data_IF_789734828962
#
_entry.id   IF_789734828962
#
_cell.length_a   1.000
_cell.length_b   1.000
_cell.length_c   1.000
_cell.angle_alpha   90.00
_cell.angle_beta   90.00
_cell.angle_gamma   90.00
#
_symmetry.space_group_name_H-M   'P 1'
#
loop_
_entity.id
_entity.type
_entity.pdbx_description
1 polymer ?
#
# COMPACT_ATOMS: atom_id res chain seq x y z
N UNK A 1 -7.03 -3.36 -40.72
CA UNK A 1 -5.85 -2.41 -41.54
C UNK A 1 -6.22 -1.18 -39.89
N UNK A 2 -5.22 -1.34 -39.34
CA UNK A 2 -4.69 0.09 -38.36
C UNK A 2 -3.43 0.85 -38.25
N UNK A 3 -2.91 1.46 -39.38
CA UNK A 3 -1.86 1.96 -39.60
C UNK A 3 -1.95 3.53 -38.58
N UNK A 4 -1.28 3.35 -37.94
CA UNK A 4 -1.25 4.37 -36.82
C UNK A 4 0.24 4.65 -36.64
N UNK A 5 1.10 4.97 -37.23
CA UNK A 5 2.07 5.50 -37.70
C UNK A 5 2.44 7.15 -36.94
N UNK A 6 1.82 7.11 -35.54
CA UNK A 6 1.75 8.02 -34.84
C UNK A 6 3.17 7.94 -33.79
N UNK A 7 3.87 9.09 -34.27
CA UNK A 7 5.25 9.17 -33.60
C UNK A 7 4.71 8.82 -32.25
N UNK A 8 5.38 8.17 -30.87
CA UNK A 8 5.76 7.65 -29.91
C UNK A 8 5.52 9.37 -28.79
N UNK A 9 4.73 9.01 -28.08
CA UNK A 9 3.93 10.46 -27.31
C UNK A 9 4.27 10.63 -25.96
N UNK A 10 4.46 11.15 -25.17
CA UNK A 10 4.73 11.07 -23.81
C UNK A 10 3.05 11.16 -23.21
N UNK A 11 2.49 10.09 -22.44
CA UNK A 11 1.18 9.48 -22.05
C UNK A 11 1.10 10.63 -20.81
N UNK A 12 1.98 10.51 -19.68
CA UNK A 12 2.11 11.02 -18.59
C UNK A 12 3.16 12.02 -18.43
N UNK A 13 2.91 12.83 -17.27
CA UNK A 13 3.63 13.62 -16.59
C UNK A 13 4.73 12.96 -15.36
N UNK A 14 3.80 11.89 -14.87
CA UNK A 14 4.30 10.54 -13.90
C UNK A 14 3.44 9.77 -13.67
N UNK A 15 4.58 8.58 -13.92
CA UNK A 15 3.92 6.92 -13.84
C UNK A 15 4.17 6.90 -12.32
N UNK A 16 3.56 6.19 -11.48
CA UNK A 16 3.71 5.28 -10.26
C UNK A 16 2.87 3.83 -9.95
N UNK A 17 4.55 2.64 -9.96
CA UNK A 17 4.67 1.32 -10.27
C UNK A 17 4.20 1.34 -8.50
N UNK A 18 3.01 0.78 -8.55
CA UNK A 18 2.83 0.04 -7.26
C UNK A 18 1.53 1.23 -6.83
N UNK A 19 -0.09 0.39 -6.41
CA UNK A 19 -0.85 0.80 -5.87
C UNK A 19 -0.80 0.78 -3.82
N UNK A 20 0.30 0.66 -3.49
CA UNK A 20 0.43 -0.06 -2.02
C UNK A 20 0.30 1.64 -1.06
N UNK A 21 0.41 2.10 0.32
CA UNK A 21 0.16 2.93 0.75
C UNK A 21 1.56 3.96 0.15
N UNK A 22 2.74 3.87 -0.32
CA UNK A 22 3.58 4.68 -0.39
C UNK A 22 3.49 5.19 -1.60
N UNK A 23 2.87 4.42 -2.82
CA UNK A 23 2.27 4.53 -4.56
C UNK A 23 1.49 5.72 -4.23
N UNK A 24 0.19 5.02 -3.84
CA UNK A 24 -1.30 6.14 -3.29
C UNK A 24 -0.95 7.40 -2.71
N UNK A 25 0.01 7.58 -1.36
CA UNK A 25 0.21 8.78 -0.95
C UNK A 25 1.13 9.74 -1.67
N UNK A 26 1.59 8.96 -2.65
CA UNK A 26 2.82 9.53 -3.42
C UNK A 26 1.73 10.44 -4.55
N UNK A 27 0.94 9.61 -4.81
CA UNK A 27 -0.08 10.05 -6.40
C UNK A 27 -0.93 11.22 -5.54
N UNK A 28 -1.23 10.97 -4.24
CA UNK A 28 -1.94 11.92 -3.68
C UNK A 28 -1.43 13.46 -3.66
N UNK A 29 -0.55 13.38 -2.73
CA UNK A 29 0.99 14.46 -2.55
C UNK A 29 1.28 15.15 -4.07
N UNK A 30 1.62 14.53 -4.96
CA UNK A 30 1.83 15.02 -6.25
C UNK A 30 0.58 15.96 -6.93
N UNK A 31 -0.82 15.04 -6.80
CA UNK A 31 -2.17 16.17 -7.51
C UNK A 31 -2.15 17.29 -6.08
N UNK A 32 -2.07 17.19 -5.37
CA UNK A 32 -2.25 18.26 -3.89
C UNK A 32 -1.26 19.67 -4.21
N UNK A 33 -0.19 19.19 -5.00
CA UNK A 33 1.06 20.24 -5.72
C UNK A 33 0.61 20.36 -6.94
N UNK A 34 -0.67 20.19 -7.63
CA UNK A 34 -1.25 20.69 -8.82
C UNK A 34 -0.45 19.79 -10.36
N UNK A 35 0.09 18.44 -9.94
CA UNK A 35 0.80 17.44 -10.28
C UNK A 35 -0.64 16.73 -11.04
N UNK A 36 -1.57 16.60 -12.01
CA UNK A 36 -2.73 16.08 -11.98
C UNK A 36 -2.47 14.89 -13.50
N UNK A 37 -1.64 14.99 -14.39
CA UNK A 37 -1.57 14.09 -15.32
C UNK A 37 -0.48 13.21 -14.61
N UNK A 38 -1.01 12.18 -13.99
CA UNK A 38 -0.37 10.86 -13.38
C UNK A 38 -0.89 10.00 -13.80
N UNK A 39 -0.48 8.49 -13.35
CA UNK A 39 -1.14 7.46 -13.44
C UNK A 39 -0.15 6.59 -12.20
N UNK A 40 -1.04 5.46 -11.49
CA UNK A 40 -0.79 4.66 -10.94
C UNK A 40 -1.46 3.19 -11.56
N UNK A 41 -0.49 2.71 -11.13
CA UNK A 41 -0.79 0.63 -11.93
C UNK A 41 0.17 -0.49 -11.07
N UNK A 42 -1.17 -1.18 -10.53
CA UNK A 42 -0.88 -1.85 -9.75
C UNK A 42 -0.69 -3.67 -10.30
N UNK A 43 -0.14 -4.41 -10.07
CA UNK A 43 -0.22 -5.67 -10.19
C UNK A 43 -1.79 -6.47 -9.78
N UNK A 44 -2.49 -6.07 -8.67
CA UNK A 44 -3.10 -6.58 -7.99
C UNK A 44 -4.59 -6.62 -8.73
N UNK A 45 -5.18 -7.93 -8.94
CA UNK A 45 -6.60 -8.03 -9.39
C UNK A 45 -7.96 -7.39 -8.98
N UNK A 46 -7.39 -7.56 -7.89
CA UNK A 46 -8.44 -6.95 -6.76
C UNK A 46 -7.87 -6.00 -5.63
N UNK A 47 -8.42 -5.06 -5.10
CA UNK A 47 -7.77 -4.93 -3.54
C UNK A 47 -8.54 -5.93 -2.31
N UNK A 48 -7.88 -6.39 -1.45
CA UNK A 48 -8.77 -7.39 -0.66
C UNK A 48 -8.52 -7.16 0.60
N UNK A 49 -9.12 -7.26 1.80
CA UNK A 49 -8.72 -7.71 3.04
C UNK A 49 -8.56 -8.44 3.69
N UNK A 50 -6.83 -8.42 3.08
CA UNK A 50 -6.00 -9.58 3.70
C UNK A 50 -4.69 -8.14 3.77
N UNK A 51 -3.76 -8.76 5.33
CA UNK A 51 -3.18 -7.95 5.53
C UNK A 51 -3.04 -7.99 7.52
N UNK A 52 -1.75 -7.76 7.50
CA UNK A 52 -1.72 -7.36 9.24
C UNK A 52 -2.36 -6.21 9.55
N UNK A 53 -2.29 -5.15 10.75
CA UNK A 53 -2.61 -4.09 11.17
C UNK A 53 -1.17 -3.58 11.32
N UNK A 54 -1.17 -2.10 11.15
CA UNK A 54 0.34 -1.37 11.14
C UNK A 54 -0.32 -0.17 11.44
N UNK A 55 0.87 0.03 12.61
CA UNK A 55 0.62 1.65 13.42
C UNK A 55 1.44 2.86 12.60
N UNK A 56 0.42 3.88 12.43
CA UNK A 56 1.22 5.13 12.38
C UNK A 56 1.17 6.08 13.36
N UNK A 57 2.30 6.05 13.52
CA UNK A 57 3.19 6.78 14.60
C UNK A 57 2.89 8.65 14.24
N UNK A 58 3.12 9.09 15.21
CA UNK A 58 3.09 10.56 15.01
C UNK A 58 4.03 11.09 13.83
N UNK A 59 4.87 11.24 13.73
CA UNK A 59 5.48 11.10 12.53
C UNK A 59 4.89 10.93 11.22
N UNK A 60 4.40 9.41 11.18
CA UNK A 60 3.81 8.85 9.99
C UNK A 60 2.73 9.68 9.85
N UNK A 61 1.37 9.86 10.92
CA UNK A 61 0.21 10.97 10.85
C UNK A 61 0.03 11.97 10.25
N UNK A 62 1.85 12.91 10.81
CA UNK A 62 1.78 14.58 10.47
C UNK A 62 2.42 14.07 8.69
N UNK A 63 2.88 12.91 8.54
CA UNK A 63 3.23 13.21 6.75
C UNK A 63 2.21 12.89 6.06
N UNK A 64 1.10 12.17 6.44
CA UNK A 64 -0.32 12.07 5.64
C UNK A 64 -0.73 13.15 6.21
N UNK A 65 -0.70 13.80 6.74
CA UNK A 65 -1.48 15.31 7.05
C UNK A 65 -0.75 16.28 5.89
N UNK A 66 0.38 16.41 5.87
CA UNK A 66 0.86 17.04 5.09
C UNK A 66 0.86 16.54 3.34
N UNK A 67 0.95 15.35 3.18
CA UNK A 67 0.32 14.73 2.48
C UNK A 67 -1.35 15.49 2.00
N UNK A 68 -2.06 14.69 2.42
CA UNK A 68 -3.71 15.07 2.16
C UNK A 68 -4.22 15.35 4.03
N UNK A 69 -5.07 16.43 3.83
CA UNK A 69 -6.02 16.17 5.22
C UNK A 69 -6.62 15.78 5.41
N UNK A 70 -7.93 15.48 4.14
CA UNK A 70 -9.06 14.82 4.01
C UNK A 70 -8.34 13.37 4.57
N UNK A 71 -7.47 12.71 3.52
CA UNK A 71 -6.59 11.33 3.59
C UNK A 71 -6.07 10.79 4.84
N UNK A 72 -5.80 12.14 5.80
CA UNK A 72 -5.39 12.09 7.26
C UNK A 72 -6.50 11.90 8.70
N UNK A 73 -7.58 12.66 8.51
CA UNK A 73 -9.13 12.62 8.85
C UNK A 73 -9.67 11.02 8.91
N UNK A 74 -9.63 10.77 7.61
CA UNK A 74 -10.08 8.96 7.17
C UNK A 74 -9.43 8.18 7.59
N UNK A 75 -7.85 8.17 7.86
CA UNK A 75 -7.10 7.13 8.22
C UNK A 75 -7.33 7.06 10.05
N UNK A 76 -7.10 8.23 10.78
CA UNK A 76 -7.15 8.32 11.62
C UNK A 76 -8.99 8.21 12.46
N UNK A 77 -9.86 8.68 11.67
CA UNK A 77 -11.16 7.80 12.44
C UNK A 77 -11.31 6.49 12.11
N UNK A 78 -11.18 6.09 10.97
CA UNK A 78 -11.12 4.05 10.62
C UNK A 78 -10.15 3.63 11.52
N UNK A 79 -8.83 4.20 12.16
CA UNK A 79 -8.00 3.54 13.05
C UNK A 79 -8.83 3.56 14.31
N UNK A 80 -9.12 5.07 15.05
CA UNK A 80 -10.02 5.03 15.83
C UNK A 80 -11.05 4.03 15.93
N UNK A 81 -11.89 3.10 15.27
CA UNK A 81 -12.98 2.39 14.91
C UNK A 81 -12.29 0.88 15.24
N UNK A 82 -10.90 1.00 14.48
CA UNK A 82 -10.37 -0.53 14.41
C UNK A 82 -9.75 -0.70 15.96
N UNK A 83 -9.29 0.21 16.76
CA UNK A 83 -8.65 0.06 18.00
C UNK A 83 -9.91 -0.19 19.24
N UNK A 84 -11.27 0.85 19.25
CA UNK A 84 -12.59 0.34 19.80
C UNK A 84 -13.23 -0.05 19.04
N UNK A 85 -13.34 -1.05 18.64
CA UNK A 85 -14.65 -1.72 18.11
C UNK A 85 -16.12 -1.26 18.99
N UNK A 86 -17.25 -0.89 18.25
CA UNK A 86 -18.46 -0.75 18.82
C UNK A 86 -18.95 -2.32 19.64
N UNK A 87 -19.06 -1.88 20.80
CA UNK A 87 -19.73 -3.06 21.81
C UNK A 87 -21.52 -3.78 20.95
N UNK A 88 -21.03 -4.74 20.91
CA UNK A 88 -22.68 -5.23 20.44
C UNK A 88 -23.87 -5.11 21.56
N UNK A 89 -23.78 -4.97 22.71
CA UNK A 89 -24.38 -4.74 23.99
C UNK A 89 -24.00 -3.54 25.14
N UNK A 90 -25.07 -2.42 24.69
CA UNK A 90 -24.59 -0.92 25.67
C UNK A 90 -24.76 -1.11 27.26
N UNK A 91 -25.04 -2.19 27.53
CA UNK A 91 -25.20 -2.47 29.35
C UNK A 91 -24.00 -3.20 30.20
N UNK A 92 -22.57 -3.30 29.08
CA UNK A 92 -22.21 -3.64 29.99
C UNK A 92 -20.71 -2.30 30.76
N UNK A 93 -21.30 -1.96 31.82
CA UNK A 93 -20.87 -0.82 32.78
C UNK A 93 -19.19 -1.36 33.19
N UNK A 94 -18.49 -2.09 32.69
CA UNK A 94 -17.53 -3.09 32.82
C UNK A 94 -16.03 -2.46 32.24
N UNK A 95 -15.96 -1.42 31.85
CA UNK A 95 -14.85 -0.88 31.25
C UNK A 95 -14.13 0.65 31.66
N UNK A 96 -14.39 0.70 32.87
CA UNK A 96 -13.70 1.73 33.50
C UNK A 96 -12.45 1.25 34.40
N UNK A 97 -12.02 0.08 34.04
CA UNK A 97 -10.65 -0.02 34.90
C UNK A 97 -10.00 -0.58 34.09
N UNK A 98 -9.71 -1.26 33.17
CA UNK A 98 -8.73 -1.95 32.18
C UNK A 98 -7.70 -1.01 31.87
N UNK A 99 -6.16 -1.97 32.45
CA UNK A 99 -5.69 -1.22 31.77
C UNK A 99 -5.07 -0.57 30.91
N UNK A 100 -4.24 0.52 30.50
CA UNK A 100 -4.21 1.33 29.46
C UNK A 100 -3.21 0.30 28.67
N UNK A 101 -3.40 -0.25 27.61
CA UNK A 101 -3.00 -0.98 26.36
C UNK A 101 -1.51 -0.47 26.56
N UNK A 102 -0.69 -1.26 26.56
CA UNK A 102 0.95 -1.15 26.88
C UNK A 102 2.09 -1.87 25.75
N UNK A 103 3.20 -1.41 25.08
CA UNK A 103 4.17 -2.17 24.35
C UNK A 103 5.07 -2.20 25.36
N UNK A 104 5.14 -3.98 25.72
CA UNK A 104 6.19 -4.17 26.22
C UNK A 104 7.40 -4.97 25.97
N UNK A 105 8.41 -5.14 26.04
CA UNK A 105 9.87 -5.93 25.82
C UNK A 105 10.08 -6.72 27.54
N UNK A 106 10.15 -7.58 27.05
CA UNK A 106 10.88 -8.68 28.20
C UNK A 106 12.01 -9.81 27.53
N UNK A 107 12.69 -9.88 28.49
CA UNK A 107 13.68 -10.93 28.09
C UNK A 107 13.43 -11.89 28.21
N UNK A 108 14.61 -13.10 28.01
CA UNK A 108 14.01 -14.49 28.20
C UNK A 108 13.43 -14.85 29.39
N UNK A 109 13.86 -14.77 30.17
CA UNK A 109 13.26 -15.03 31.35
C UNK A 109 11.75 -14.36 31.65
N UNK A 110 11.65 -13.94 31.01
CA UNK A 110 9.77 -13.56 31.13
C UNK A 110 9.94 -11.65 31.94
N UNK A 111 11.47 -11.53 32.15
CA UNK A 111 11.37 -9.57 33.11
C UNK A 111 11.26 -9.07 31.83
N UNK A 112 10.41 -7.00 32.77
CA UNK A 112 10.26 -6.52 31.98
C UNK A 112 11.28 -5.60 31.51
N UNK A 113 11.71 -5.66 30.30
CA UNK A 113 13.07 -4.87 30.20
C UNK A 113 12.61 -3.31 29.63
N UNK A 114 11.51 -2.98 29.31
CA UNK A 114 10.82 -1.57 28.89
C UNK A 114 9.29 -1.50 28.40
N UNK A 115 8.86 -0.44 28.64
CA UNK A 115 7.39 -0.45 28.43
C UNK A 115 6.84 0.76 28.39
N UNK A 116 5.94 1.25 27.00
CA UNK A 116 5.60 2.21 27.16
C UNK A 116 3.93 2.77 26.72
N UNK A 117 3.19 3.24 27.27
CA UNK A 117 1.51 3.41 26.89
C UNK A 117 1.05 3.68 25.35
N UNK A 118 -0.02 3.13 25.04
CA UNK A 118 -0.58 3.47 23.72
C UNK A 118 -1.51 4.08 23.58
N UNK A 119 -2.00 4.98 24.49
CA UNK A 119 -3.01 5.89 25.24
C UNK A 119 -2.58 6.57 23.68
N UNK A 120 -3.73 7.59 23.11
CA UNK A 120 -3.06 8.77 22.16
C UNK A 120 -2.51 10.00 22.52
N UNK A 121 -3.45 10.24 23.99
CA UNK A 121 -2.54 11.47 24.39
C UNK A 121 -1.61 11.42 24.96
N UNK A 122 -1.00 10.56 25.56
CA UNK A 122 0.72 10.77 26.22
C UNK A 122 1.36 10.30 24.80
N UNK A 123 0.76 9.79 23.51
CA UNK A 123 1.84 10.09 22.22
C UNK A 123 1.71 11.84 21.78
N UNK A 124 0.06 12.34 21.94
CA UNK A 124 -0.10 13.42 21.76
C UNK A 124 0.52 14.88 22.29
N UNK A 125 0.55 14.81 24.11
CA UNK A 125 1.51 15.87 24.67
C UNK A 125 2.67 15.49 24.19
N UNK A 126 3.64 14.37 24.21
CA UNK A 126 4.62 14.77 23.87
C UNK A 126 5.30 14.76 22.75
N UNK A 127 4.70 14.73 21.40
CA UNK A 127 4.87 15.39 19.97
C UNK A 127 3.97 15.32 19.39
N UNK A 128 3.08 16.07 19.67
CA UNK A 128 2.24 16.95 18.95
C UNK A 128 1.46 16.19 18.19
N UNK A 129 0.97 15.11 18.21
CA UNK A 129 0.21 13.94 17.11
C UNK A 129 0.68 12.62 18.04
N UNK A 130 -0.64 12.01 17.66
CA UNK A 130 -1.27 10.76 18.46
C UNK A 130 -0.92 9.65 17.47
N UNK A 131 -1.24 8.20 17.95
CA UNK A 131 -0.77 7.15 17.37
C UNK A 131 -1.86 6.51 16.65
N UNK A 132 -1.93 6.06 15.87
CA UNK A 132 -3.23 5.00 15.08
C UNK A 132 -2.95 3.49 14.76
N UNK A 133 -3.29 2.60 15.05
CA UNK A 133 -3.75 1.43 14.18
C UNK A 133 -5.16 1.08 13.39
N UNK A 134 -4.27 0.90 12.33
CA UNK A 134 -5.33 0.75 10.97
C UNK A 134 -5.01 -0.74 10.12
N UNK A 135 -6.18 -1.33 9.64
CA UNK A 135 -5.81 -2.99 8.93
C UNK A 135 -4.96 -2.16 7.48
N UNK A 136 -4.19 -2.49 7.12
CA UNK A 136 -3.25 -1.87 6.32
C UNK A 136 -4.05 -2.36 4.69
N UNK A 137 -5.13 -2.71 4.60
CA UNK A 137 -6.01 -2.49 3.27
C UNK A 137 -7.00 -1.46 3.72
N UNK A 138 -7.33 -1.48 5.32
CA UNK A 138 -8.25 0.22 5.49
C UNK A 138 -7.29 1.57 5.03
N UNK A 139 -5.85 1.42 5.41
CA UNK A 139 -5.13 2.39 5.47
C UNK A 139 -4.77 2.95 3.48
N UNK A 140 -4.79 1.56 3.15
CA UNK A 140 -4.64 1.40 1.30
C UNK A 140 -5.89 2.25 0.67
N UNK A 141 -6.99 1.60 1.29
CA UNK A 141 -8.42 2.64 1.07
C UNK A 141 -8.66 3.31 1.26
N UNK A 142 -8.33 4.27 2.37
CA UNK A 142 -8.62 5.62 2.88
C UNK A 142 -7.81 6.44 1.62
N UNK A 143 -6.50 5.85 1.42
CA UNK A 143 -5.97 7.11 0.44
C UNK A 143 -6.21 6.50 -1.30
N UNK A 144 -6.89 5.48 -1.57
CA UNK A 144 -7.42 5.01 -2.67
C UNK A 144 -8.49 5.75 -3.04
N UNK A 145 -9.24 5.68 -2.44
CA UNK A 145 -10.58 6.59 -2.66
C UNK A 145 -10.58 8.15 -3.13
N UNK A 146 -9.47 8.71 -2.86
CA UNK A 146 -9.03 10.22 -2.86
C UNK A 146 -8.41 10.21 -4.04
N UNK A 147 -8.39 9.14 -5.07
CA UNK A 147 -8.13 9.36 -6.55
C UNK A 147 -8.96 8.76 -6.70
N UNK A 148 -8.95 9.96 -8.41
CA UNK A 148 -9.76 9.58 -9.29
C UNK A 148 -9.92 7.95 -10.08
N UNK A 149 -10.58 7.71 -10.19
CA UNK A 149 -10.69 6.27 -10.79
C UNK A 149 -10.09 5.64 -12.13
N UNK A 150 -9.89 6.83 -13.24
CA UNK A 150 -9.15 6.78 -13.53
C UNK A 150 -7.45 7.15 -13.99
N UNK A 151 -7.36 7.39 -12.58
CA UNK A 151 -5.62 7.59 -12.39
C UNK A 151 -5.19 6.44 -11.95
N UNK A 152 -6.11 5.76 -11.43
CA UNK A 152 -5.50 4.19 -10.81
C UNK A 152 -5.95 3.33 -12.02
N UNK A 153 -5.07 1.93 -11.88
CA UNK A 153 -5.60 1.09 -12.90
C UNK A 153 -4.17 -0.20 -12.23
N UNK A 154 -5.31 -1.38 -11.90
CA UNK A 154 -5.20 -2.56 -11.11
C UNK A 154 -4.95 -3.93 -12.60
N UNK A 155 -4.57 -4.71 -12.21
CA UNK A 155 -4.17 -5.86 -13.05
C UNK A 155 -3.18 -5.54 -14.11
N UNK A 156 -2.16 -4.86 -13.64
CA UNK A 156 -1.24 -3.75 -14.68
C UNK A 156 0.25 -4.32 -14.37
N UNK A 157 0.95 -5.63 -14.11
CA UNK A 157 2.10 -5.89 -13.70
C UNK A 157 2.89 -5.38 -14.95
N UNK A 158 4.04 -4.53 -14.24
CA UNK A 158 4.88 -4.01 -14.56
C UNK A 158 6.23 -5.04 -15.24
N UNK A 159 6.77 -5.11 -15.90
CA UNK A 159 7.98 -6.14 -16.09
C UNK A 159 8.98 -5.84 -16.91
N UNK A 160 9.06 -3.97 -17.17
CA UNK A 160 10.36 -3.68 -17.47
C UNK A 160 9.91 -2.25 -17.75
N UNK A 161 11.27 -1.28 -18.31
CA UNK A 161 11.66 -0.16 -17.52
C UNK A 161 12.92 0.51 -18.67
N UNK A 162 12.47 1.17 -19.64
CA UNK A 162 13.46 1.39 -20.47
C UNK A 162 13.38 3.14 -20.70
N UNK A 163 14.79 3.50 -20.46
CA UNK A 163 14.60 5.07 -20.74
C UNK A 163 14.80 5.42 -22.06
N UNK A 164 14.37 5.87 -22.60
CA UNK A 164 13.98 6.80 -24.30
C UNK A 164 14.39 8.15 -24.00
N UNK A 165 15.60 8.86 -24.08
CA UNK A 165 15.93 9.98 -23.97
C UNK A 165 16.03 10.73 -24.90
N UNK A 166 15.39 10.31 -26.05
CA UNK A 166 15.17 10.71 -27.66
C UNK A 166 14.34 11.98 -26.95
N UNK A 167 13.05 11.24 -26.73
CA UNK A 167 11.99 11.54 -26.43
C UNK A 167 11.85 12.26 -24.66
N UNK A 168 12.97 12.35 -24.15
CA UNK A 168 12.65 12.98 -22.46
C UNK A 168 11.75 12.21 -21.39
N UNK A 169 11.51 10.86 -21.63
CA UNK A 169 11.34 10.06 -20.53
C UNK A 169 11.17 8.80 -20.37
N UNK A 170 10.75 8.27 -19.65
CA UNK A 170 10.99 5.88 -19.43
C UNK A 170 9.41 5.94 -19.95
N UNK A 171 9.96 4.96 -20.45
CA UNK A 171 8.59 3.46 -21.29
C UNK A 171 8.51 2.79 -19.37
N UNK A 172 7.82 2.11 -19.54
CA UNK A 172 7.55 1.29 -18.37
C UNK A 172 6.22 0.08 -19.14
N UNK A 173 6.73 -1.41 -19.39
CA UNK A 173 6.08 -2.16 -19.81
C UNK A 173 5.30 -2.48 -18.80
N UNK A 174 3.83 -2.96 -19.22
CA UNK A 174 2.99 -3.85 -18.32
C UNK A 174 2.29 -5.33 -19.10
N UNK A 175 2.32 -5.86 -18.07
CA UNK A 175 1.13 -7.25 -18.53
C UNK A 175 -0.26 -7.03 -17.61
N UNK A 176 -1.03 -7.40 -18.12
CA UNK A 176 -2.43 -7.93 -17.92
C UNK A 176 -3.23 -8.83 -17.76
N UNK A 177 -3.84 -9.44 -17.44
CA UNK A 177 -3.92 -11.22 -17.22
C UNK A 177 -3.34 -12.14 -17.18
N UNK A 178 -2.29 -12.20 -16.27
CA UNK A 178 -1.13 -12.62 -16.26
C UNK A 178 -1.32 -13.67 -15.12
N UNK A 179 -1.83 -15.45 -15.50
CA UNK A 179 -1.33 -15.86 -14.11
C UNK A 179 -0.79 -15.85 -12.88
N UNK A 180 -1.49 -16.34 -12.03
CA UNK A 180 -0.87 -15.13 -10.58
C UNK A 180 -0.31 -17.02 -10.37
N UNK A 181 1.34 -16.98 -9.82
CA UNK A 181 1.22 -18.10 -9.51
C UNK A 181 1.01 -18.15 -7.64
N UNK A 182 0.63 -19.44 -7.52
CA UNK A 182 0.40 -19.64 -6.13
C UNK A 182 1.56 -19.04 -5.11
N UNK A 183 1.37 -18.14 -3.96
CA UNK A 183 2.60 -17.81 -3.19
C UNK A 183 2.51 -19.10 -1.97
N UNK A 184 3.30 -19.86 -2.19
CA UNK A 184 3.52 -20.88 -1.01
C UNK A 184 3.41 -20.67 0.36
N UNK A 185 4.05 -19.40 0.36
CA UNK A 185 3.84 -18.19 1.99
C UNK A 185 2.82 -17.21 2.38
N UNK A 186 1.52 -17.70 1.18
CA UNK A 186 0.22 -16.76 1.83
C UNK A 186 -0.85 -17.42 2.50
N UNK A 187 -0.54 -17.16 3.71
CA UNK A 187 -1.30 -18.14 4.57
C UNK A 187 -3.19 -17.76 4.62
N UNK A 188 -3.62 -16.65 3.80
CA UNK A 188 -4.76 -16.31 3.45
C UNK A 188 -5.54 -16.73 1.90
N UNK A 189 -6.59 -17.89 2.35
CA UNK A 189 -7.48 -18.13 1.29
C UNK A 189 -7.71 -17.54 -0.10
N UNK A 190 -7.70 -16.74 -1.11
CA UNK A 190 -8.09 -16.42 -2.21
C UNK A 190 -10.18 -17.15 -2.07
N UNK A 191 -10.51 -16.31 -0.63
CA UNK A 191 -12.09 -16.34 -0.91
C UNK A 191 -12.40 -14.81 -1.46
N UNK A 192 -12.98 -15.08 -2.19
CA UNK A 192 -13.66 -14.13 -3.34
C UNK A 192 -14.90 -14.12 -2.56
N UNK A 193 -14.56 -13.01 -1.15
CA UNK A 193 -16.05 -13.03 -0.83
C UNK A 193 -16.23 -11.83 -1.45
N UNK A 194 -17.66 -11.89 -1.67
CA UNK A 194 -18.27 -10.43 -2.24
C UNK A 194 -18.25 -9.42 -1.19
N UNK A 195 -17.53 -8.67 -1.06
CA UNK A 195 -17.58 -7.16 -0.75
C UNK A 195 -18.39 -6.33 -1.79
N UNK A 196 -19.97 -5.98 -1.50
CA UNK A 196 -20.51 -4.96 -2.18
C UNK A 196 -20.20 -3.81 -2.44
N UNK A 197 -19.23 -3.44 -1.95
CA UNK A 197 -18.18 -1.83 -2.34
C UNK A 197 -17.39 -2.70 -3.30
N UNK A 198 -17.37 -3.57 -4.32
CA UNK A 198 -16.19 -3.59 -5.40
C UNK A 198 -16.86 -3.93 -7.02
N UNK A 199 -17.25 -2.93 -7.10
CA UNK A 199 -18.02 -2.72 -8.49
C UNK A 199 -17.15 -2.85 -9.65
N UNK A 200 -16.12 -4.13 -9.30
CA UNK A 200 -15.32 -4.19 -10.71
C UNK A 200 -15.69 -6.25 -11.09
N UNK A 201 -16.55 -6.43 -12.28
CA UNK A 201 -17.21 -7.34 -12.74
C UNK A 201 -15.96 -8.25 -12.48
N UNK A 202 -15.77 -9.58 -11.64
CA UNK A 202 -15.50 -10.53 -12.59
C UNK A 202 -16.04 -11.18 -13.76
N UNK A 203 -14.48 -10.51 -14.78
CA UNK A 203 -15.34 -11.14 -16.13
C UNK A 203 -14.33 -12.68 -16.30
N UNK A 204 -14.51 -13.46 -17.13
CA UNK A 204 -13.17 -14.28 -17.65
C UNK A 204 -12.14 -13.62 -17.94
N UNK A 205 -10.69 -14.72 -17.81
CA UNK A 205 -9.74 -14.00 -18.09
C UNK A 205 -9.48 -13.85 -19.27
N UNK A 206 -9.36 -12.78 -19.92
CA UNK A 206 -9.20 -11.91 -21.36
C UNK A 206 -7.69 -12.54 -21.45
N UNK A 207 -7.25 -12.65 -23.11
CA UNK A 207 -5.71 -12.90 -23.69
C UNK A 207 -4.70 -11.97 -22.52
N UNK A 208 -3.84 -12.11 -21.83
CA UNK A 208 -2.62 -11.38 -21.67
C UNK A 208 -2.82 -10.21 -22.70
N UNK A 209 -2.41 -9.06 -22.16
CA UNK A 209 -1.91 -7.90 -22.94
C UNK A 209 -1.04 -7.28 -22.39
N UNK A 210 -0.41 -6.52 -23.41
CA UNK A 210 0.83 -6.19 -22.92
C UNK A 210 0.57 -4.54 -23.67
N UNK A 211 0.72 -3.17 -22.11
CA UNK A 211 0.31 -2.08 -22.75
C UNK A 211 2.21 -1.40 -22.67
N UNK A 212 2.57 -0.25 -23.16
CA UNK A 212 3.26 0.57 -22.86
C UNK A 212 3.09 1.81 -22.36
N UNK A 213 3.65 2.54 -20.94
CA UNK A 213 2.95 3.79 -20.77
C UNK A 213 4.62 4.75 -20.80
N UNK A 214 4.61 5.99 -21.64
CA UNK A 214 5.48 6.78 -21.47
C UNK A 214 5.42 7.89 -20.51
N UNK A 215 6.10 8.40 -19.75
CA UNK A 215 6.24 8.97 -18.79
C UNK A 215 7.37 9.94 -18.83
N UNK A 216 7.27 11.73 -18.33
CA UNK A 216 8.56 12.01 -18.02
C UNK A 216 9.25 11.60 -16.48
N UNK A 217 8.08 11.03 -15.66
CA UNK A 217 9.08 10.34 -14.33
C UNK A 217 8.34 9.42 -14.08
N UNK A 218 9.02 7.93 -13.89
CA UNK A 218 8.55 6.91 -13.00
C UNK A 218 9.39 6.69 -12.06
N UNK A 219 8.41 6.66 -10.88
CA UNK A 219 8.00 6.39 -9.37
C UNK A 219 8.18 4.99 -9.38
N UNK A 220 8.89 3.77 -8.83
CA UNK A 220 8.91 2.86 -7.98
C UNK A 220 8.86 2.55 -6.50
N UNK A 221 7.23 2.43 -6.90
CA UNK A 221 6.81 2.25 -5.41
C UNK A 221 5.85 0.56 -5.25
N UNK A 222 6.46 -0.29 -5.78
CA UNK A 222 6.38 -1.47 -6.13
C UNK A 222 6.83 -2.69 -5.64
N UNK A 223 7.27 -2.22 -3.97
CA UNK A 223 7.04 -3.27 -3.23
C UNK A 223 8.72 -4.00 -2.49
N UNK A 224 8.75 -4.97 -1.78
CA UNK A 224 10.25 -5.44 -1.51
C UNK A 224 10.62 -6.23 -2.79
N UNK A 225 9.99 -6.78 -3.15
CA UNK A 225 10.11 -7.48 -4.76
C UNK A 225 9.88 -6.55 -6.42
N UNK A 226 9.88 -5.04 -5.78
CA UNK A 226 10.12 -4.62 -6.69
C UNK A 226 11.25 -4.82 -8.55
N UNK A 227 10.08 -4.99 -9.69
CA UNK A 227 10.57 -5.08 -10.83
C UNK A 227 11.33 -3.94 -11.09
N UNK A 228 11.04 -2.86 -10.81
CA UNK A 228 11.44 -1.70 -10.97
C UNK A 228 13.00 -1.67 -10.89
N UNK A 229 13.36 -2.28 -9.39
CA UNK A 229 14.84 -1.81 -8.92
C UNK A 229 15.43 -3.30 -9.88
N UNK A 230 14.93 -4.28 -9.79
CA UNK A 230 15.51 -5.32 -10.61
C UNK A 230 16.06 -5.36 -11.78
N UNK A 231 15.40 -4.17 -12.81
CA UNK A 231 15.59 -4.02 -14.37
C UNK A 231 16.67 -2.90 -14.18
N UNK A 232 16.32 -1.72 -13.40
CA UNK A 232 17.35 -0.77 -12.93
C UNK A 232 18.71 -1.39 -12.61
N UNK A 233 18.62 -2.36 -12.14
CA UNK A 233 20.17 -2.37 -11.33
C UNK A 233 21.14 -3.80 -12.35
N UNK A 234 19.96 -4.47 -13.00
CA UNK A 234 20.48 -5.42 -13.91
C UNK A 234 21.88 -5.56 -14.92
N UNK A 235 22.18 -4.77 -15.22
CA UNK A 235 23.48 -4.07 -15.89
C UNK A 235 24.31 -2.92 -14.84
N UNK A 236 23.98 -2.84 -13.74
CA UNK A 236 24.61 -1.89 -13.13
C UNK A 236 25.61 -2.31 -12.08
N UNK A 237 26.91 -1.22 -11.52
CA UNK A 237 27.26 -2.00 -10.06
C UNK A 237 26.18 -2.34 -9.05
N UNK A 238 25.39 -2.53 -8.64
CA UNK A 238 24.32 -2.55 -7.90
C UNK A 238 23.41 -4.07 -8.01
N UNK A 239 23.99 -4.03 -9.15
CA UNK A 239 23.11 -5.51 -9.34
C UNK A 239 23.08 -7.14 -8.62
N UNK A 240 23.75 -7.16 -7.42
CA UNK A 240 23.71 -7.60 -6.50
C UNK A 240 22.26 -6.98 -5.56
N UNK A 241 22.13 -5.78 -5.23
CA UNK A 241 20.97 -5.61 -4.40
C UNK A 241 19.68 -5.84 -5.40
N UNK A 242 19.45 -6.10 -6.49
CA UNK A 242 18.22 -5.94 -7.24
C UNK A 242 16.88 -6.66 -6.59
N UNK A 243 17.43 -8.20 -6.02
CA UNK A 243 16.25 -8.77 -4.75
C UNK A 243 16.04 -8.34 -3.64
N UNK A 244 15.62 -8.47 -2.72
CA UNK A 244 15.66 -8.59 -0.90
C UNK A 244 16.58 -10.12 -0.78
N UNK A 245 17.26 -10.14 0.36
CA UNK A 245 18.01 -11.58 0.79
C UNK A 245 17.26 -11.55 2.13
N UNK A 246 17.05 -13.21 2.48
CA UNK A 246 16.78 -13.18 3.66
C UNK A 246 18.06 -12.91 4.93
N UNK A 247 17.36 -12.28 5.80
CA UNK A 247 17.89 -11.77 7.07
C UNK A 247 18.76 -12.52 8.00
N UNK A 248 18.07 -14.08 8.13
CA UNK A 248 18.73 -15.15 8.98
C UNK A 248 18.06 -15.01 10.02
N UNK A 249 16.96 -14.35 10.03
CA UNK A 249 16.07 -14.00 10.89
C UNK A 249 14.46 -14.43 10.69
N UNK A 250 13.71 -15.08 10.90
CA UNK A 250 12.14 -15.34 11.24
C UNK A 250 11.29 -15.41 12.53
N UNK A 251 10.54 -15.24 12.52
CA UNK A 251 9.57 -14.88 13.39
C UNK A 251 8.38 -15.86 13.23
N UNK A 252 7.92 -16.61 14.02
CA UNK A 252 6.57 -17.15 14.32
C UNK A 252 5.41 -16.19 14.83
N UNK A 253 4.42 -15.89 14.67
CA UNK A 253 3.57 -15.45 15.09
C UNK A 253 2.46 -16.78 14.81
N UNK A 254 1.83 -16.71 16.14
CA UNK A 254 -0.03 -17.47 16.55
C UNK A 254 -0.84 -16.50 16.49
N UNK A 255 -1.61 -16.14 15.43
CA UNK A 255 -2.52 -15.53 14.84
C UNK A 255 -3.59 -15.72 16.04
N UNK A 256 -3.46 -14.71 16.70
CA UNK A 256 -5.05 -14.32 17.36
C UNK A 256 -5.89 -14.08 16.49
N UNK A 257 -6.40 -15.19 15.46
CA UNK A 257 -7.47 -14.86 14.51
C UNK A 257 -8.96 -15.06 15.45
N UNK A 258 -9.20 -14.03 15.59
CA UNK A 258 -10.74 -13.76 15.07
C UNK A 258 -10.60 -13.21 13.65
N UNK A 259 -11.38 -14.07 12.88
CA UNK A 259 -11.11 -14.32 11.59
C UNK A 259 -12.42 -12.70 11.93
N UNK A 260 -11.83 -11.51 11.24
CA UNK A 260 -12.52 -10.24 10.81
C UNK A 260 -13.31 -10.23 9.06
#
# INVERSE_FOLDING_TARGET
MKSENSSPKIDYDVAIVGAGPVGLATALGLRQRGIENIIVLDQTRAFRKVGQGVDLLPNGLKAVKYIDSQAYENIKETGQKFSNPPEPNPESESKKNQPSPEWTTRNINGQKIHSFVLKYDEWFDKYGEGRVSISWYDLQTQLRMLLPSDRLKINHRCVNVVPEPELKCVRADFISNQEVEPNPYSHWENKQQDDKTSTLNSSPLSQSEMISIRAKLLIAADGINSTVRQVIYKDSPYSAYRKPEYSGIAAIGSGGGKDI
#
